data_IF_791200967007
#
_entry.id   IF_791200967007
#
_cell.length_a   1.000
_cell.length_b   1.000
_cell.length_c   1.000
_cell.angle_alpha   90.00
_cell.angle_beta   90.00
_cell.angle_gamma   90.00
#
_symmetry.space_group_name_H-M   'P 1'
#
loop_
_entity.id
_entity.type
_entity.pdbx_description
1 polymer ?
#
# COMPACT_ATOMS: atom_id res chain seq x y z
N UNK A 1 -7.75 16.77 4.66
CA UNK A 1 -8.44 16.82 3.39
C UNK A 1 -8.18 15.58 2.77
N UNK A 2 -9.40 15.10 1.74
CA UNK A 2 -8.68 14.18 0.89
C UNK A 2 -7.85 13.79 -0.44
N UNK A 3 -7.58 15.18 -0.32
CA UNK A 3 -6.50 15.56 -1.84
C UNK A 3 -5.03 15.30 -0.40
N UNK A 4 -5.02 15.65 0.95
CA UNK A 4 -3.79 15.88 1.36
C UNK A 4 -3.61 14.01 1.47
N UNK A 5 -4.30 13.27 2.06
CA UNK A 5 -3.96 11.85 1.92
C UNK A 5 -3.79 11.10 0.55
N UNK A 6 -4.17 11.27 -0.47
CA UNK A 6 -4.13 11.23 -1.63
C UNK A 6 -2.59 11.55 -1.53
N UNK A 7 -1.84 12.77 -1.72
CA UNK A 7 -1.22 13.14 -1.76
C UNK A 7 0.19 12.23 -0.80
N UNK A 8 -0.26 12.27 0.45
CA UNK A 8 0.86 11.00 1.04
C UNK A 8 0.72 9.68 0.54
N UNK A 9 -0.15 9.08 -0.10
CA UNK A 9 -0.26 7.41 -0.26
C UNK A 9 0.19 7.71 -2.04
N UNK A 10 0.56 8.83 -2.12
CA UNK A 10 1.05 8.82 -3.95
C UNK A 10 1.56 9.93 -3.82
N UNK A 11 2.67 10.40 -3.98
CA UNK A 11 3.60 11.45 -3.45
C UNK A 11 3.83 11.66 -5.20
N UNK A 12 4.14 12.96 -5.42
CA UNK A 12 5.22 13.53 -6.35
C UNK A 12 4.80 13.42 -8.05
N UNK A 13 3.34 12.75 -8.16
CA UNK A 13 2.98 12.98 -9.98
C UNK A 13 1.16 12.95 -9.72
N UNK A 14 1.12 14.52 -10.12
CA UNK A 14 0.02 14.70 -10.08
C UNK A 14 -1.09 13.58 -10.68
N UNK A 15 -0.84 13.11 -11.91
CA UNK A 15 -1.32 12.42 -12.57
C UNK A 15 -1.84 10.93 -12.41
N UNK A 16 -0.75 10.35 -11.36
CA UNK A 16 -0.98 9.43 -10.58
C UNK A 16 -2.01 9.66 -9.14
N UNK A 17 -2.29 10.42 -9.21
CA UNK A 17 -2.70 11.65 -8.03
C UNK A 17 -4.11 11.94 -7.96
N UNK A 18 -4.37 12.28 -9.51
CA UNK A 18 -5.83 12.14 -10.21
C UNK A 18 -6.29 11.38 -10.39
N UNK A 19 -5.49 9.91 -11.12
CA UNK A 19 -6.22 9.05 -11.00
C UNK A 19 -6.15 8.24 -9.79
N UNK A 20 -5.87 8.39 -9.12
CA UNK A 20 -5.97 7.81 -7.42
C UNK A 20 -7.10 7.88 -7.16
N UNK A 21 -7.52 9.30 -7.11
CA UNK A 21 -8.47 9.95 -6.33
C UNK A 21 -10.41 9.06 -7.39
N UNK A 22 -9.60 9.56 -8.58
CA UNK A 22 -10.95 8.83 -9.87
C UNK A 22 -11.16 7.22 -9.62
N UNK A 23 -10.43 6.37 -9.48
CA UNK A 23 -10.25 4.76 -8.88
C UNK A 23 -10.74 5.07 -7.37
N UNK A 24 -10.81 5.51 -6.53
CA UNK A 24 -11.39 6.06 -5.00
C UNK A 24 -12.92 5.82 -5.16
N UNK A 25 -13.01 7.65 -6.00
CA UNK A 25 -14.19 7.84 -5.50
C UNK A 25 -15.85 6.76 -6.34
N UNK A 26 -15.46 5.88 -7.76
CA UNK A 26 -15.39 5.39 -8.51
C UNK A 26 -16.03 3.95 -7.51
N UNK A 27 -14.84 3.54 -6.92
CA UNK A 27 -15.44 1.99 -5.72
C UNK A 27 -15.80 2.56 -4.88
N UNK A 28 -16.09 3.86 -4.60
CA UNK A 28 -16.89 4.14 -3.00
C UNK A 28 -18.35 4.45 -3.41
N UNK A 29 -18.79 5.07 -4.42
CA UNK A 29 -20.11 5.28 -5.00
C UNK A 29 -20.70 4.00 -5.57
N UNK A 30 -20.13 2.72 -5.88
CA UNK A 30 -19.95 1.85 -6.51
C UNK A 30 -21.44 0.91 -5.88
N UNK A 31 -22.49 0.87 -6.08
CA UNK A 31 -23.31 0.07 -5.19
C UNK A 31 -22.59 -2.06 -5.23
N UNK A 32 -21.89 -1.89 -6.13
CA UNK A 32 -21.34 -3.47 -6.07
C UNK A 32 -20.34 -3.71 -6.52
N UNK A 33 -19.33 -4.85 -6.86
CA UNK A 33 -17.79 -4.88 -7.24
C UNK A 33 -17.88 -4.51 -8.67
N UNK A 34 -16.84 -3.44 -9.18
CA UNK A 34 -16.86 -2.89 -10.01
C UNK A 34 -16.13 -3.69 -11.39
N UNK A 35 -16.79 -4.48 -12.43
CA UNK A 35 -15.69 -5.66 -13.01
C UNK A 35 -14.32 -5.53 -13.72
N UNK A 36 -15.31 -4.04 -14.23
CA UNK A 36 -13.64 -3.36 -14.92
C UNK A 36 -13.19 -1.94 -14.78
N UNK A 37 -12.22 -1.17 -14.90
CA UNK A 37 -11.89 -0.07 -14.27
C UNK A 37 -11.56 0.66 -15.41
N UNK A 38 -11.19 0.12 -16.94
CA UNK A 38 -10.82 0.78 -18.17
C UNK A 38 -11.56 1.62 -18.68
N UNK A 39 -12.73 1.73 -18.33
CA UNK A 39 -13.89 2.85 -18.26
C UNK A 39 -13.24 4.27 -18.10
N UNK A 40 -12.77 4.20 -16.90
CA UNK A 40 -11.86 5.44 -16.18
C UNK A 40 -11.06 6.34 -17.21
N UNK A 41 -10.68 5.65 -18.41
CA UNK A 41 -9.62 5.99 -19.08
C UNK A 41 -10.57 6.95 -20.18
N UNK A 42 -11.84 6.93 -20.41
CA UNK A 42 -12.71 7.64 -21.28
C UNK A 42 -12.91 8.96 -20.60
N UNK A 43 -13.51 8.16 -19.28
CA UNK A 43 -14.59 9.05 -18.57
C UNK A 43 -13.76 10.42 -17.94
N UNK A 44 -12.16 9.98 -17.53
CA UNK A 44 -11.52 11.07 -16.43
C UNK A 44 -10.24 11.18 -17.34
N UNK A 45 -10.21 11.02 -19.00
CA UNK A 45 -8.69 11.35 -19.59
C UNK A 45 -7.82 11.23 -18.82
N UNK A 46 -7.63 9.71 -18.41
CA UNK A 46 -6.87 8.77 -17.87
C UNK A 46 -6.32 8.16 -19.05
N UNK A 47 -4.80 8.39 -18.66
CA UNK A 47 -3.81 7.01 -19.90
C UNK A 47 -3.97 5.99 -19.58
N UNK A 48 -4.33 5.11 -20.03
CA UNK A 48 -4.53 3.67 -19.98
C UNK A 48 -2.55 2.93 -18.82
N UNK A 49 -1.62 3.77 -19.00
CA UNK A 49 -0.64 3.74 -18.25
C UNK A 49 -0.68 3.92 -16.66
N UNK A 50 -1.13 5.13 -16.78
CA UNK A 50 -1.34 5.75 -15.09
C UNK A 50 -2.59 5.41 -14.33
N UNK A 51 -3.88 5.37 -15.29
CA UNK A 51 -4.75 3.58 -14.89
C UNK A 51 -4.02 2.36 -14.31
N UNK A 52 -3.23 1.82 -15.46
CA UNK A 52 -2.77 0.70 -14.77
C UNK A 52 -1.63 0.70 -13.31
N UNK A 53 -0.39 1.49 -13.32
CA UNK A 53 -0.08 1.85 -12.34
C UNK A 53 -0.36 2.32 -10.85
N UNK A 54 -1.02 3.53 -11.29
CA UNK A 54 -2.25 3.60 -9.93
C UNK A 54 -3.13 2.35 -9.34
N UNK A 55 -3.87 1.65 -10.24
CA UNK A 55 -4.28 0.79 -9.66
C UNK A 55 -3.48 -0.33 -9.02
N UNK A 56 -2.34 -0.90 -9.70
CA UNK A 56 -1.43 -1.45 -9.12
C UNK A 56 -0.85 -1.21 -7.95
N UNK A 57 -0.36 0.02 -7.24
CA UNK A 57 0.14 0.99 -6.44
C UNK A 57 -1.11 1.00 -5.39
N UNK A 58 -1.90 1.40 -5.67
CA UNK A 58 -3.37 1.10 -4.53
C UNK A 58 -3.61 -0.42 -3.90
N UNK A 59 -3.37 -1.39 -5.03
CA UNK A 59 -3.60 -2.92 -4.38
C UNK A 59 -2.20 -3.10 -3.58
N UNK A 60 -1.73 -2.92 -4.16
CA UNK A 60 -0.26 -3.50 -2.94
C UNK A 60 -0.46 -2.48 -1.81
N UNK A 61 -0.91 -1.17 -2.05
CA UNK A 61 -1.19 -0.78 -0.58
C UNK A 61 -2.26 -1.27 0.02
N UNK A 62 -3.01 -2.18 -0.04
CA UNK A 62 -4.14 -2.53 0.01
C UNK A 62 -5.46 -1.74 0.39
N UNK A 63 -5.28 -0.70 -0.45
CA UNK A 63 -7.02 0.38 -0.37
C UNK A 63 -7.93 -0.45 -1.51
N UNK A 64 -7.35 -1.41 -2.37
CA UNK A 64 -8.39 -1.56 -3.40
C UNK A 64 -7.87 -3.21 -3.44
N UNK A 65 -8.65 -4.02 -3.73
CA UNK A 65 -8.85 -5.37 -3.93
C UNK A 65 -9.50 -5.74 -5.08
N UNK A 66 -8.66 -7.07 -5.94
CA UNK A 66 -9.62 -7.49 -6.87
C UNK A 66 -10.07 -8.65 -6.50
N UNK A 67 -11.37 -8.90 -6.60
CA UNK A 67 -12.44 -9.90 -6.65
C UNK A 67 -12.24 -10.88 -7.52
N UNK A 68 -11.94 -12.39 -7.17
CA UNK A 68 -11.94 -13.34 -7.98
C UNK A 68 -13.18 -13.93 -7.95
N UNK A 69 -13.63 -14.66 -9.59
CA UNK A 69 -14.70 -15.29 -9.58
C UNK A 69 -14.95 -16.06 -8.95
N UNK A 70 -13.30 -16.92 -8.43
CA UNK A 70 -14.05 -18.16 -7.31
C UNK A 70 -14.29 -18.08 -5.91
N UNK A 71 -13.72 -16.45 -5.62
CA UNK A 71 -14.43 -15.98 -4.44
C UNK A 71 -15.66 -16.48 -3.69
N UNK A 72 -16.16 -17.28 -3.37
CA UNK A 72 -17.57 -18.06 -2.97
C UNK A 72 -18.37 -16.86 -2.27
N UNK A 73 -17.50 -16.27 -1.40
CA UNK A 73 -18.19 -15.03 -0.73
C UNK A 73 -18.63 -14.52 -0.93
N UNK A 74 -18.65 -13.81 -2.63
CA UNK A 74 -18.99 -12.53 -3.60
C UNK A 74 -19.93 -13.79 -4.41
N UNK A 75 -20.18 -14.19 -4.26
CA UNK A 75 -21.39 -15.02 -5.23
C UNK A 75 -21.23 -15.46 -6.73
N UNK A 76 -19.71 -15.36 -6.77
CA UNK A 76 -19.63 -15.55 -8.03
C UNK A 76 -18.77 -13.94 -9.16
N UNK A 77 -19.53 -13.00 -8.23
CA UNK A 77 -18.40 -11.60 -8.67
C UNK A 77 -17.52 -11.49 -8.49
N UNK A 78 -16.64 -10.71 -10.05
CA UNK A 78 -15.41 -10.63 -10.24
C UNK A 78 -15.31 -9.11 -10.29
N UNK A 79 -14.21 -8.33 -10.59
CA UNK A 79 -13.62 -7.41 -10.40
C UNK A 79 -13.15 -6.43 -9.00
N UNK A 80 -13.32 -5.09 -9.35
CA UNK A 80 -12.46 -4.09 -8.31
C UNK A 80 -13.55 -3.80 -7.28
N UNK A 81 -13.23 -3.58 -5.69
CA UNK A 81 -13.58 -2.91 -4.86
C UNK A 81 -12.54 -2.52 -3.62
N UNK A 82 -13.24 -1.36 -2.71
CA UNK A 82 -12.38 -0.62 -2.11
C UNK A 82 -11.92 -2.04 -0.84
N UNK A 83 -10.68 -2.00 -0.29
CA UNK A 83 -10.34 -3.30 0.43
C UNK A 83 -9.40 -2.30 2.26
N UNK A 84 -10.33 -3.23 3.05
CA UNK A 84 -10.06 -2.95 4.72
C UNK A 84 -8.36 -3.07 4.81
N UNK A 85 -7.98 -3.81 3.98
CA UNK A 85 -6.49 -4.49 4.48
C UNK A 85 -5.72 -3.19 4.99
N UNK A 86 -5.28 -2.02 4.36
CA UNK A 86 -4.93 -1.14 4.61
C UNK A 86 -5.14 -0.18 6.12
N UNK A 87 -6.50 -0.25 6.09
CA UNK A 87 -7.30 0.26 7.29
C UNK A 87 -6.80 -0.62 8.63
N UNK A 88 -7.07 -1.55 8.33
CA UNK A 88 -7.05 -2.72 9.50
C UNK A 88 -5.02 -2.84 9.67
N UNK A 89 -3.85 -2.72 9.16
CA UNK A 89 -3.08 -2.89 9.22
C UNK A 89 -2.54 -1.04 9.46
N UNK A 90 -3.08 0.05 9.74
CA UNK A 90 -3.11 1.34 10.15
C UNK A 90 -3.24 0.89 11.82
N UNK A 91 -4.68 0.75 11.68
CA UNK A 91 -5.04 0.57 13.22
C UNK A 91 -4.07 -0.38 14.19
N UNK A 92 -3.56 -1.24 13.69
CA UNK A 92 -2.13 -2.45 14.25
C UNK A 92 -0.97 -1.66 14.28
N UNK A 93 -0.60 -1.08 13.22
CA UNK A 93 0.46 0.16 13.49
C UNK A 93 0.04 1.27 14.95
N UNK A 94 -0.88 1.59 14.95
CA UNK A 94 -1.23 2.43 15.79
C UNK A 94 -1.34 1.97 17.07
N UNK A 95 -1.64 0.75 17.37
CA UNK A 95 -2.13 0.08 18.66
C UNK A 95 -0.45 -0.45 18.90
N UNK A 96 0.34 -0.77 18.03
CA UNK A 96 1.59 -1.02 18.58
C UNK A 96 2.52 0.38 18.82
N UNK A 97 2.94 1.32 18.54
CA UNK A 97 3.11 2.38 18.27
C UNK A 97 2.63 3.15 20.26
N UNK A 98 1.31 2.90 20.35
CA UNK A 98 0.49 3.38 21.77
C UNK A 98 1.51 2.16 22.50
N UNK A 99 1.77 1.13 22.44
CA UNK A 99 1.98 0.41 23.19
C UNK A 99 3.62 0.53 23.68
N UNK A 100 4.46 0.79 22.53
CA UNK A 100 5.76 1.26 22.54
C UNK A 100 5.81 2.50 23.51
N UNK A 101 4.78 3.43 24.03
CA UNK A 101 5.13 4.49 24.60
C UNK A 101 5.32 4.38 26.00
N UNK A 102 4.37 2.71 26.00
CA UNK A 102 4.63 2.18 27.46
C UNK A 102 5.15 2.20 28.19
N UNK A 103 5.74 2.56 29.60
CA UNK A 103 7.50 2.73 29.93
C UNK A 103 7.10 1.02 30.56
N UNK A 104 6.45 0.17 30.51
CA UNK A 104 6.09 -0.93 31.12
C UNK A 104 6.79 -1.63 30.65
N UNK A 105 7.21 -1.62 29.14
CA UNK A 105 8.14 -2.81 28.33
C UNK A 105 9.21 -2.99 28.99
N UNK A 106 9.77 -4.11 29.53
CA UNK A 106 11.16 -4.63 30.14
C UNK A 106 12.12 -3.79 29.19
N UNK A 107 12.64 -2.77 29.56
CA UNK A 107 14.40 -2.12 29.22
C UNK A 107 14.94 -3.06 28.49
N UNK A 108 15.23 -4.55 28.70
CA UNK A 108 15.81 -5.32 28.46
C UNK A 108 15.38 -5.85 26.98
N UNK A 109 13.96 -6.12 26.76
CA UNK A 109 13.41 -6.45 25.11
C UNK A 109 14.03 -5.44 24.14
N UNK A 110 14.25 -4.06 24.45
CA UNK A 110 14.36 -3.29 23.90
C UNK A 110 15.81 -2.88 23.75
N UNK A 111 16.52 -2.85 24.37
CA UNK A 111 18.16 -3.33 24.17
C UNK A 111 18.72 -4.28 23.94
N UNK A 112 18.06 -5.72 23.91
CA UNK A 112 18.23 -7.08 22.64
C UNK A 112 17.56 -6.62 21.15
N UNK A 113 16.50 -6.01 21.15
CA UNK A 113 15.94 -5.41 19.67
C UNK A 113 17.35 -4.68 19.20
N UNK A 114 17.99 -3.88 19.65
CA UNK A 114 18.50 -3.00 18.83
C UNK A 114 19.88 -3.91 18.43
N UNK A 115 20.46 -4.56 19.42
CA UNK A 115 21.45 -5.30 19.02
C UNK A 115 20.92 -6.20 17.83
N UNK A 116 19.84 -6.70 18.04
CA UNK A 116 19.40 -7.77 17.07
C UNK A 116 19.74 -7.15 15.06
N UNK A 117 19.09 -5.85 15.79
CA UNK A 117 19.07 -5.04 14.06
C UNK A 117 20.31 -4.59 13.90
N UNK A 118 21.34 -4.39 14.46
CA UNK A 118 23.03 -3.94 13.99
C UNK A 118 23.72 -4.47 13.29
N UNK A 119 23.07 -6.17 14.69
CA UNK A 119 24.03 -7.63 13.61
C UNK A 119 23.78 -7.67 12.12
N UNK A 120 22.05 -7.41 12.08
CA UNK A 120 21.54 -7.38 10.76
C UNK A 120 22.50 -5.98 9.64
N UNK A 121 22.84 -4.70 10.12
CA UNK A 121 23.37 -3.63 9.27
C UNK A 121 24.57 -4.30 8.66
N UNK A 122 25.05 -4.97 9.84
CA UNK A 122 26.86 -5.42 9.98
C UNK A 122 27.19 -6.46 8.71
N UNK A 123 26.16 -7.09 8.81
CA UNK A 123 26.15 -8.41 7.60
C UNK A 123 26.12 -7.72 6.22
N UNK A 124 24.98 -6.57 6.26
CA UNK A 124 24.97 -6.00 4.99
C UNK A 124 25.71 -4.95 4.42
N UNK A 125 26.73 -5.03 5.03
CA UNK A 125 27.90 -3.86 4.55
C UNK A 125 28.54 -4.91 4.14
N UNK A 126 29.48 -5.92 4.48
CA UNK A 126 30.06 -7.22 3.55
C UNK A 126 30.38 -6.81 1.95
N UNK A 127 29.54 -6.70 1.43
CA UNK A 127 29.17 -7.75 0.20
C UNK A 127 29.87 -6.51 -0.93
N UNK A 128 29.48 -5.12 -0.34
CA UNK A 128 29.59 -4.12 -1.09
C UNK A 128 31.65 -3.86 -1.66
N UNK A 129 32.13 -4.75 -0.55
CA UNK A 129 33.65 -4.10 -0.50
C UNK A 129 34.84 -5.23 -1.51
N UNK A 130 33.96 -5.99 -2.10
CA UNK A 130 34.98 -6.65 -2.76
C UNK A 130 34.05 -6.88 -4.95
N UNK A 131 34.75 -5.69 -4.99
CA UNK A 131 34.09 -5.24 -6.70
C UNK A 131 34.89 -3.64 -7.01
N UNK A 132 36.05 -3.32 -6.26
CA UNK A 132 37.24 -2.88 -7.04
C UNK A 132 38.27 -3.14 -6.68
N UNK A 133 38.95 -4.28 -7.79
CA UNK A 133 40.38 -4.48 -7.83
C UNK A 133 40.29 -5.58 -8.82
N UNK A 134 39.96 -5.39 -10.19
CA UNK A 134 40.46 -6.27 -11.25
C UNK A 134 40.52 -5.47 -12.44
N UNK A 135 41.29 -5.05 -12.89
CA UNK A 135 41.58 -4.12 -14.22
C UNK A 135 43.26 -4.37 -13.78
#
# INVERSE_FOLDING_TARGET
DYTDLIGMLVPGNGNQQHAAACIFFELKWADSIVPNLAYLETKYRISRRVLQRTRAKLARLGLIEHVSYLNSRYGGQHGWKLSSRFETALRQLALKCAAFRDKNSSRLKDETLLVFLEGGRVCGRSDSARRVDRI
#
